data_IF_186163114746
#
_entry.id   IF_186163114746
#
_cell.length_a   1.000
_cell.length_b   1.000
_cell.length_c   1.000
_cell.angle_alpha   90.00
_cell.angle_beta   90.00
_cell.angle_gamma   90.00
#
_symmetry.space_group_name_H-M   'P 1'
#
loop_
_entity.id
_entity.type
_entity.pdbx_description
1 polymer ?
#
# COMPACT_ATOMS: atom_id res chain seq x y z
N UNK A 1 -14.00 -2.68 -13.63
CA UNK A 1 -13.31 -2.19 -12.47
C UNK A 1 -14.25 -1.58 -11.41
N UNK A 2 -14.49 -2.07 -10.68
CA UNK A 2 -15.54 -1.94 -9.49
C UNK A 2 -14.84 -0.90 -8.29
N UNK A 3 -14.66 0.12 -7.76
CA UNK A 3 -14.23 0.25 -6.96
C UNK A 3 -15.44 1.01 -5.78
N UNK A 4 -15.46 0.50 -4.39
CA UNK A 4 -16.45 0.38 -3.47
C UNK A 4 -15.85 1.10 -2.45
N UNK A 5 -16.36 2.00 -2.00
CA UNK A 5 -16.18 2.84 -0.93
C UNK A 5 -17.37 2.60 0.23
N UNK A 6 -17.32 2.02 1.61
CA UNK A 6 -18.38 2.38 2.07
C UNK A 6 -18.68 4.08 2.59
N UNK A 7 -19.81 4.33 2.98
CA UNK A 7 -20.13 5.78 3.34
C UNK A 7 -19.74 5.95 5.03
N UNK A 8 -18.32 6.25 5.47
CA UNK A 8 -17.06 6.23 6.26
C UNK A 8 -16.89 7.79 6.82
N UNK A 9 -16.29 7.62 7.89
CA UNK A 9 -14.96 8.62 7.83
C UNK A 9 -13.73 9.11 7.05
N UNK A 10 -13.42 7.76 6.61
CA UNK A 10 -12.47 7.57 5.39
C UNK A 10 -12.73 8.85 4.46
N UNK A 11 -13.86 7.48 3.99
CA UNK A 11 -14.82 8.43 2.15
C UNK A 11 -15.13 9.61 2.65
N UNK A 12 -15.27 10.46 4.18
CA UNK A 12 -15.55 11.94 4.21
C UNK A 12 -14.14 12.61 4.18
N UNK A 13 -12.81 11.93 4.65
CA UNK A 13 -11.68 12.33 4.23
C UNK A 13 -11.29 12.72 2.94
N UNK A 14 -11.94 11.58 1.91
CA UNK A 14 -11.35 11.69 0.86
C UNK A 14 -12.01 12.87 -0.10
N UNK A 15 -13.54 13.26 0.42
CA UNK A 15 -14.35 14.25 0.00
C UNK A 15 -14.76 15.42 0.86
N UNK A 16 -13.79 16.18 1.19
CA UNK A 16 -14.46 16.84 2.18
C UNK A 16 -15.56 17.56 2.02
N UNK A 17 -15.54 18.43 0.72
CA UNK A 17 -16.29 19.29 0.11
C UNK A 17 -17.95 18.36 0.04
N UNK A 18 -17.92 17.65 0.11
CA UNK A 18 -19.36 16.47 -0.07
C UNK A 18 -19.64 16.02 0.91
N UNK A 19 -19.32 16.37 1.96
CA UNK A 19 -19.84 15.91 3.58
C UNK A 19 -21.32 16.01 3.40
N UNK A 20 -21.81 14.65 3.63
CA UNK A 20 -23.31 15.02 4.06
C UNK A 20 -24.42 14.90 2.41
N UNK A 21 -23.63 15.37 1.57
CA UNK A 21 -24.68 15.48 0.37
C UNK A 21 -24.23 14.54 -0.52
N UNK A 22 -24.80 13.44 -0.62
CA UNK A 22 -24.46 12.93 -1.44
C UNK A 22 -24.32 13.08 -3.16
N UNK A 23 -25.16 13.75 -3.74
CA UNK A 23 -25.02 14.23 -4.99
C UNK A 23 -23.97 15.11 -5.07
N UNK A 24 -22.98 15.84 -4.28
CA UNK A 24 -21.82 16.47 -4.35
C UNK A 24 -20.87 15.46 -4.07
N UNK A 25 -21.26 14.17 -3.15
CA UNK A 25 -20.61 13.22 -3.66
C UNK A 25 -20.20 12.66 -4.77
N UNK A 26 -21.34 12.04 -5.33
CA UNK A 26 -21.05 11.44 -6.79
C UNK A 26 -20.00 12.71 -7.73
N UNK A 27 -20.61 13.76 -7.68
CA UNK A 27 -19.81 14.93 -8.61
C UNK A 27 -18.42 14.60 -8.27
N UNK A 28 -18.08 14.61 -7.07
CA UNK A 28 -16.45 15.06 -6.75
C UNK A 28 -15.74 13.54 -6.63
N UNK A 29 -16.43 12.57 -6.43
CA UNK A 29 -16.18 11.24 -6.42
C UNK A 29 -15.73 11.38 -8.50
N UNK A 30 -16.74 11.56 -9.07
CA UNK A 30 -16.54 11.28 -10.60
C UNK A 30 -15.31 12.33 -11.01
N UNK A 31 -15.40 13.39 -11.13
CA UNK A 31 -14.24 14.12 -10.98
C UNK A 31 -12.77 13.94 -10.73
N UNK A 32 -12.60 13.04 -9.47
CA UNK A 32 -11.46 12.68 -8.99
C UNK A 32 -11.03 11.34 -9.68
N UNK A 33 -11.93 10.90 -10.07
CA UNK A 33 -11.39 9.12 -11.14
C UNK A 33 -11.47 9.29 -12.50
N UNK A 34 -12.26 10.64 -13.06
CA UNK A 34 -12.08 11.28 -14.27
C UNK A 34 -10.18 11.18 -15.09
N UNK A 35 -9.90 10.80 -15.18
CA UNK A 35 -8.46 11.25 -16.05
C UNK A 35 -8.37 10.53 -17.63
N UNK A 36 -7.78 12.30 -17.87
CA UNK A 36 -7.87 12.22 -19.40
C UNK A 36 -9.25 12.02 -20.03
N UNK A 37 -9.18 10.85 -20.79
CA UNK A 37 -10.72 10.82 -21.56
C UNK A 37 -11.64 9.28 -21.03
N UNK A 38 -11.16 9.00 -19.52
CA UNK A 38 -11.56 7.71 -19.09
C UNK A 38 -12.54 8.65 -17.92
N UNK A 39 -13.64 8.31 -18.22
CA UNK A 39 -14.85 8.93 -17.12
C UNK A 39 -15.16 7.55 -16.35
N UNK A 40 -15.66 7.68 -15.18
CA UNK A 40 -16.24 6.91 -14.52
C UNK A 40 -17.94 6.75 -14.59
N UNK A 41 -18.36 5.70 -14.28
CA UNK A 41 -19.95 6.00 -13.77
C UNK A 41 -19.44 5.71 -11.87
N UNK A 42 -20.47 6.97 -11.47
CA UNK A 42 -20.52 6.84 -9.80
C UNK A 42 -22.02 7.01 -9.64
N UNK A 43 -22.34 6.06 -8.58
CA UNK A 43 -23.36 5.67 -8.27
C UNK A 43 -23.61 5.45 -6.37
N UNK A 44 -24.51 5.81 -5.62
CA UNK A 44 -24.41 5.38 -4.19
C UNK A 44 -25.80 4.72 -3.90
N UNK A 45 -25.04 3.21 -3.24
CA UNK A 45 -26.57 2.02 -3.50
C UNK A 45 -26.09 2.03 -1.65
N UNK A 46 -27.23 1.03 -1.33
CA UNK A 46 -26.87 0.13 0.47
C UNK A 46 -25.55 0.86 1.04
N UNK A 47 -25.24 2.46 1.32
CA UNK A 47 -24.22 2.67 2.36
C UNK A 47 -22.98 2.77 1.58
N UNK A 48 -22.87 2.50 0.38
CA UNK A 48 -21.74 2.45 -0.40
C UNK A 48 -21.48 3.67 -1.56
N UNK A 49 -20.30 4.34 -1.57
CA UNK A 49 -20.63 4.85 -3.28
C UNK A 49 -19.61 3.52 -4.06
N UNK A 50 -20.38 3.57 -5.25
CA UNK A 50 -19.87 2.46 -6.62
C UNK A 50 -19.09 3.26 -7.26
N UNK A 51 -18.12 3.45 -8.16
CA UNK A 51 -17.43 3.71 -9.08
C UNK A 51 -17.11 2.26 -10.12
N UNK A 52 -17.66 2.69 -11.23
CA UNK A 52 -17.44 1.51 -12.18
C UNK A 52 -16.23 2.59 -13.53
N UNK A 53 -15.34 1.58 -13.48
CA UNK A 53 -14.47 2.10 -14.69
C UNK A 53 -14.56 0.50 -15.83
N UNK A 54 -14.51 1.82 -16.86
CA UNK A 54 -14.38 0.73 -18.18
C UNK A 54 -12.39 0.01 -18.48
N UNK A 55 -12.70 -1.21 -18.46
CA UNK A 55 -10.73 -1.34 -18.46
C UNK A 55 -10.68 -2.52 -19.39
N UNK A 56 -11.31 -2.44 -20.70
CA UNK A 56 -11.74 -3.14 -21.79
C UNK A 56 -9.97 -3.36 -22.45
N UNK A 57 -9.10 -2.67 -21.88
CA UNK A 57 -7.64 -2.55 -22.39
C UNK A 57 -6.35 -3.00 -21.40
N UNK A 58 -7.09 -4.33 -20.55
CA UNK A 58 -6.10 -4.31 -19.06
C UNK A 58 -5.37 -5.65 -20.31
N UNK A 59 -5.46 -6.25 -20.57
CA UNK A 59 -5.24 -7.79 -21.26
C UNK A 59 -4.19 -7.32 -22.43
N UNK A 60 -4.17 -6.49 -23.13
CA UNK A 60 -3.16 -6.09 -24.01
C UNK A 60 -1.77 -5.56 -23.70
N UNK A 61 -2.17 -4.92 -22.49
CA UNK A 61 -0.55 -5.06 -21.66
C UNK A 61 -0.17 -5.40 -20.98
N UNK A 62 -0.90 -7.09 -20.58
CA UNK A 62 0.50 -7.81 -19.95
C UNK A 62 1.74 -7.79 -20.20
N UNK A 63 1.78 -8.38 -21.28
CA UNK A 63 3.11 -8.98 -22.30
C UNK A 63 4.10 -7.09 -21.45
N UNK A 64 4.07 -6.19 -21.56
CA UNK A 64 4.53 -4.36 -21.06
C UNK A 64 4.55 -4.76 -19.58
N UNK A 65 3.91 -5.51 -18.80
CA UNK A 65 3.62 -5.25 -17.42
C UNK A 65 4.60 -6.27 -16.68
N UNK A 66 5.12 -7.61 -17.62
CA UNK A 66 5.60 -8.65 -16.98
C UNK A 66 7.09 -8.06 -17.15
N UNK A 67 7.42 -7.55 -18.46
CA UNK A 67 8.61 -6.62 -18.76
C UNK A 67 8.91 -5.90 -18.01
N UNK A 68 8.43 -4.88 -17.27
CA UNK A 68 8.44 -4.04 -16.46
C UNK A 68 9.06 -4.87 -15.33
N UNK A 69 8.40 -5.92 -14.39
CA UNK A 69 8.75 -6.65 -13.52
C UNK A 69 9.70 -6.74 -13.66
N UNK A 70 10.28 -8.08 -14.58
CA UNK A 70 11.59 -8.17 -14.93
C UNK A 70 12.89 -7.65 -15.02
N UNK A 71 12.50 -5.76 -15.59
CA UNK A 71 13.67 -5.18 -15.47
C UNK A 71 13.93 -4.56 -14.16
N UNK A 72 12.91 -4.60 -13.05
CA UNK A 72 12.53 -4.20 -11.49
C UNK A 72 13.59 -5.03 -10.59
N UNK A 73 13.07 -6.79 -11.15
CA UNK A 73 14.00 -7.75 -10.65
C UNK A 73 15.41 -7.36 -10.98
N UNK A 74 16.16 -6.53 -12.17
CA UNK A 74 17.00 -6.62 -11.99
C UNK A 74 17.62 -5.46 -12.30
N UNK A 75 17.43 -4.61 -10.99
CA UNK A 75 17.73 -3.42 -11.52
C UNK A 75 17.71 -2.03 -12.47
N UNK A 76 16.78 -2.21 -13.22
CA UNK A 76 16.74 -1.76 -14.33
C UNK A 76 15.86 -0.53 -14.40
N UNK A 77 15.91 0.27 -13.29
CA UNK A 77 14.66 1.21 -12.83
C UNK A 77 14.69 2.15 -14.16
N UNK A 78 15.64 2.76 -14.87
CA UNK A 78 15.52 4.05 -15.89
C UNK A 78 14.53 3.20 -16.66
N UNK A 79 14.79 1.87 -17.01
CA UNK A 79 14.01 1.27 -18.22
C UNK A 79 12.68 1.36 -17.85
N UNK A 80 12.22 0.23 -16.89
CA UNK A 80 11.36 -0.19 -15.44
C UNK A 80 10.38 1.26 -15.97
N UNK A 81 11.06 2.44 -15.55
CA UNK A 81 10.19 3.69 -15.65
C UNK A 81 9.45 4.09 -16.77
N UNK A 82 10.22 3.91 -17.72
CA UNK A 82 9.82 4.13 -19.32
C UNK A 82 8.52 3.56 -19.53
N UNK A 83 8.45 1.95 -19.59
CA UNK A 83 8.02 0.90 -19.37
C UNK A 83 6.33 1.11 -18.17
N UNK A 84 6.76 1.21 -17.58
CA UNK A 84 5.75 1.33 -16.39
C UNK A 84 4.71 3.18 -17.13
N UNK A 85 5.38 4.53 -17.39
CA UNK A 85 4.98 5.37 -17.63
C UNK A 85 3.77 5.13 -18.64
N UNK A 86 4.41 4.35 -19.82
CA UNK A 86 3.29 3.94 -20.99
C UNK A 86 2.18 3.19 -20.86
N UNK A 87 2.22 2.26 -19.30
CA UNK A 87 1.23 1.57 -19.16
C UNK A 87 0.02 2.45 -18.21
N UNK A 88 0.75 3.70 -17.48
CA UNK A 88 0.21 4.91 -16.74
C UNK A 88 -0.80 5.60 -17.72
N UNK A 89 -0.15 5.53 -18.96
CA UNK A 89 -1.13 6.47 -19.55
C UNK A 89 -2.00 5.99 -20.68
N UNK A 90 -1.70 4.91 -20.88
CA UNK A 90 -2.93 4.28 -21.32
C UNK A 90 -3.93 3.50 -20.56
N UNK A 91 -3.67 2.74 -19.27
CA UNK A 91 -4.43 2.48 -18.36
C UNK A 91 -4.44 3.12 -17.07
N UNK A 92 -4.13 4.06 -16.86
CA UNK A 92 -3.92 4.83 -15.80
C UNK A 92 -4.77 3.99 -14.32
N UNK A 93 -6.29 3.39 -14.59
CA UNK A 93 -6.78 2.68 -13.62
C UNK A 93 -6.17 1.24 -12.82
N UNK A 94 -4.87 0.88 -13.35
CA UNK A 94 -4.00 -0.26 -12.40
C UNK A 94 -3.68 0.33 -11.73
N UNK A 95 -3.82 -0.10 -10.18
CA UNK A 95 -3.40 0.24 -9.53
C UNK A 95 -1.78 -0.36 -9.08
N UNK A 96 -1.37 -1.33 -9.77
CA UNK A 96 -0.16 -1.93 -9.41
C UNK A 96 0.79 -1.76 -10.52
N UNK A 97 0.63 -0.86 -11.76
CA UNK A 97 1.60 0.08 -12.44
C UNK A 97 1.94 1.46 -11.82
N UNK A 98 0.59 2.27 -10.95
CA UNK A 98 1.17 3.19 -9.90
C UNK A 98 1.85 2.94 -8.72
N UNK A 99 1.85 1.71 -8.13
CA UNK A 99 2.76 0.93 -7.07
C UNK A 99 4.12 0.90 -7.40
N UNK A 100 3.98 0.04 -8.98
CA UNK A 100 5.65 -0.03 -9.08
C UNK A 100 6.35 0.80 -9.69
N UNK A 101 5.25 2.26 -10.30
CA UNK A 101 6.09 3.78 -10.23
C UNK A 101 6.78 3.81 -9.01
N UNK A 102 6.06 4.17 -7.89
CA UNK A 102 6.30 4.22 -6.54
C UNK A 102 7.28 3.61 -5.63
N UNK A 103 7.48 2.22 -6.14
CA UNK A 103 8.46 1.42 -6.16
C UNK A 103 10.36 1.77 -6.81
N UNK A 104 9.59 2.10 -8.08
CA UNK A 104 10.78 2.67 -8.53
C UNK A 104 11.63 3.82 -8.02
N UNK A 105 10.67 4.77 -7.95
CA UNK A 105 10.73 6.14 -7.40
C UNK A 105 11.44 6.26 -6.18
N UNK A 106 10.99 5.15 -4.76
CA UNK A 106 11.57 4.86 -3.55
C UNK A 106 13.02 4.29 -4.24
N UNK A 107 13.22 3.64 -4.64
CA UNK A 107 14.55 2.66 -5.08
C UNK A 107 15.65 4.05 -5.50
N UNK A 108 14.95 4.97 -6.51
CA UNK A 108 15.91 5.44 -6.76
C UNK A 108 16.29 7.45 -5.88
N UNK A 109 15.65 7.17 -4.51
CA UNK A 109 15.81 7.92 -3.71
C UNK A 109 14.22 8.96 -3.20
N UNK A 110 13.55 8.88 -4.43
CA UNK A 110 12.61 10.05 -4.55
C UNK A 110 11.43 9.69 -3.97
N UNK A 111 11.80 9.93 -2.80
CA UNK A 111 10.64 9.67 -1.49
C UNK A 111 9.32 10.17 -1.83
N UNK A 112 8.92 11.60 -2.42
CA UNK A 112 8.17 12.32 -2.75
C UNK A 112 7.42 12.11 -3.56
N UNK A 113 8.02 11.80 -4.86
CA UNK A 113 7.67 11.21 -6.23
C UNK A 113 7.07 9.63 -5.69
N UNK A 114 7.81 8.96 -4.92
CA UNK A 114 7.11 7.51 -4.95
C UNK A 114 5.67 7.16 -3.47
N UNK A 115 5.65 8.55 -3.30
CA UNK A 115 4.48 8.89 -2.18
C UNK A 115 3.08 8.82 -2.89
N UNK A 116 3.68 10.27 -4.26
CA UNK A 116 2.77 10.56 -5.17
C UNK A 116 2.29 9.14 -5.87
N UNK A 117 3.17 8.73 -6.58
CA UNK A 117 2.51 7.26 -7.13
C UNK A 117 1.77 6.29 -6.24
N UNK A 118 1.66 6.53 -5.11
CA UNK A 118 1.89 5.23 -4.25
C UNK A 118 -0.21 5.39 -3.64
N UNK A 119 -0.31 7.06 -3.72
CA UNK A 119 -1.82 8.09 -3.76
C UNK A 119 -2.53 7.45 -4.69
N UNK A 120 -1.64 7.30 -6.31
CA UNK A 120 -2.56 6.94 -7.15
C UNK A 120 -2.85 5.52 -7.36
N UNK A 121 -1.70 4.76 -7.37
CA UNK A 121 -1.98 3.11 -6.62
C UNK A 121 -3.35 3.00 -5.72
N UNK A 122 -3.57 3.49 -4.88
CA UNK A 122 -4.47 3.65 -3.70
C UNK A 122 -5.84 4.06 -3.77
N UNK A 123 -5.50 5.27 -4.80
CA UNK A 123 -6.81 5.89 -5.31
C UNK A 123 -7.60 5.10 -6.50
N UNK A 124 -7.04 4.08 -6.77
CA UNK A 124 -7.63 3.01 -7.83
C UNK A 124 -8.03 1.45 -7.21
N UNK A 125 -7.16 0.76 -5.95
CA UNK A 125 -7.47 0.00 -5.27
C UNK A 125 -6.66 0.58 -3.80
N UNK A 126 -7.74 1.34 -3.16
CA UNK A 126 -7.67 1.43 -1.75
C UNK A 126 -7.28 0.26 -0.69
N UNK A 127 -7.07 -1.12 -1.40
CA UNK A 127 -7.33 -2.76 -1.01
C UNK A 127 -5.69 -2.75 -1.26
N UNK A 128 -5.07 -2.05 -1.80
CA UNK A 128 -3.60 -2.99 -2.53
C UNK A 128 -2.46 -2.78 -1.29
N UNK A 129 -2.44 -3.90 -0.86
CA UNK A 129 -1.60 -4.10 0.32
C UNK A 129 0.14 -3.65 0.22
N UNK A 130 0.28 -4.30 -0.96
CA UNK A 130 1.69 -3.88 -1.39
C UNK A 130 1.78 -2.18 -1.21
N UNK A 131 1.03 -1.24 -2.11
CA UNK A 131 1.29 -0.26 -1.72
C UNK A 131 0.91 0.38 -0.43
N UNK A 132 -0.20 0.12 0.43
CA UNK A 132 -0.20 0.13 2.23
C UNK A 132 1.35 0.17 2.31
N UNK A 133 1.52 -0.88 2.87
CA UNK A 133 2.50 -1.28 3.36
C UNK A 133 3.85 -0.89 2.95
N UNK A 134 4.08 -0.32 1.49
CA UNK A 134 4.91 0.67 1.40
C UNK A 134 5.08 2.39 1.46
N UNK A 135 3.92 2.83 1.70
CA UNK A 135 3.61 3.94 2.37
C UNK A 135 3.79 3.82 4.43
N UNK A 136 3.73 3.37 4.49
CA UNK A 136 4.26 2.31 6.00
C UNK A 136 5.29 2.83 6.12
N UNK A 137 5.98 2.14 5.68
CA UNK A 137 7.54 1.88 5.31
C UNK A 137 8.30 3.53 5.01
N UNK A 138 7.88 4.36 3.84
CA UNK A 138 8.11 5.46 3.85
C UNK A 138 7.71 6.24 4.92
N UNK A 139 6.70 6.22 5.36
CA UNK A 139 6.37 7.38 6.57
C UNK A 139 7.21 7.07 7.49
N UNK A 140 7.34 5.81 8.31
CA UNK A 140 8.77 5.35 9.13
C UNK A 140 9.78 6.04 8.59
N UNK A 141 10.35 5.70 7.42
CA UNK A 141 11.70 5.40 7.51
C UNK A 141 12.40 6.97 6.85
N UNK A 142 11.33 7.69 6.15
CA UNK A 142 11.76 9.06 5.42
C UNK A 142 10.98 10.38 5.97
N UNK A 143 9.60 10.06 6.82
CA UNK A 143 9.10 11.19 7.74
C UNK A 143 9.52 10.78 8.84
N UNK A 144 9.81 10.07 9.31
CA UNK A 144 10.12 9.66 10.69
C UNK A 144 8.43 9.99 11.47
N UNK A 145 7.37 9.81 10.76
CA UNK A 145 6.13 9.60 11.15
C UNK A 145 5.68 8.21 11.54
N UNK A 146 5.88 7.68 12.75
CA UNK A 146 5.24 6.52 13.38
C UNK A 146 3.62 6.27 13.21
N UNK A 147 2.81 7.41 14.09
CA UNK A 147 1.34 7.14 13.94
C UNK A 147 0.83 7.16 12.87
N UNK A 148 1.67 8.30 11.63
CA UNK A 148 0.62 8.06 10.34
C UNK A 148 1.30 6.18 9.57
N UNK A 149 2.01 5.98 9.67
CA UNK A 149 2.75 4.63 9.33
C UNK A 149 1.86 3.26 9.84
N UNK A 150 1.36 3.69 11.16
CA UNK A 150 0.80 2.44 12.23
C UNK A 150 -0.44 2.57 11.11
N UNK A 151 -1.33 3.72 10.72
CA UNK A 151 -2.57 3.70 9.76
C UNK A 151 -2.79 3.08 8.85
N UNK A 152 -1.88 3.25 8.38
CA UNK A 152 -1.38 2.20 7.26
C UNK A 152 -1.08 0.55 7.15
N UNK A 153 -0.51 0.36 8.08
CA UNK A 153 0.06 -1.10 8.68
C UNK A 153 -1.45 -2.01 9.06
N UNK A 154 -2.30 -1.12 9.62
CA UNK A 154 -3.14 -1.12 10.12
C UNK A 154 -4.55 -1.53 8.85
N UNK A 155 -3.99 -0.83 8.07
CA UNK A 155 -5.28 -1.49 6.96
C UNK A 155 -4.95 -2.43 6.06
N UNK A 156 -3.28 -2.82 6.04
CA UNK A 156 -2.48 -4.07 5.70
C UNK A 156 -3.62 -5.11 6.54
N UNK A 157 -3.43 -5.19 7.57
CA UNK A 157 -3.61 -6.26 8.89
C UNK A 157 -5.06 -6.61 8.38
N UNK A 158 -5.85 -5.32 8.42
CA UNK A 158 -7.36 -5.29 8.24
C UNK A 158 -7.66 -6.57 6.81
N UNK A 159 -6.98 -6.32 5.42
CA UNK A 159 -6.84 -7.20 4.75
C UNK A 159 -6.39 -8.57 4.77
N UNK A 160 -5.15 -8.56 4.89
CA UNK A 160 -4.77 -9.82 5.26
C UNK A 160 -4.06 -9.88 7.18
N UNK A 161 -5.10 -10.36 7.88
CA UNK A 161 -4.63 -10.43 9.42
C UNK A 161 -3.41 -10.94 9.85
N UNK A 162 -3.20 -12.35 8.53
CA UNK A 162 -2.13 -13.13 9.25
C UNK A 162 -1.12 -13.39 8.07
N UNK A 163 -1.18 -12.50 7.19
CA UNK A 163 0.21 -12.34 6.79
C UNK A 163 1.44 -11.86 7.29
N UNK A 164 2.37 -13.32 7.84
CA UNK A 164 3.81 -12.74 8.31
C UNK A 164 4.75 -12.18 7.62
N UNK A 165 4.90 -12.18 6.43
CA UNK A 165 5.36 -10.85 6.00
C UNK A 165 4.87 -9.71 6.76
N UNK A 166 3.98 -9.23 6.15
CA UNK A 166 3.29 -7.70 6.92
C UNK A 166 4.04 -7.58 8.39
N UNK A 167 3.36 -8.54 9.46
CA UNK A 167 3.98 -8.69 10.33
C UNK A 167 5.52 -8.30 11.23
N UNK A 168 6.29 -9.21 10.08
CA UNK A 168 7.56 -8.86 10.56
C UNK A 168 8.46 -7.56 10.04
N UNK A 169 7.91 -7.35 8.85
CA UNK A 169 7.65 -5.76 8.26
C UNK A 169 7.29 -4.71 8.97
N UNK A 170 6.52 -4.63 9.94
CA UNK A 170 5.66 -4.08 10.75
C UNK A 170 6.61 -3.66 12.28
N UNK A 171 6.95 -4.97 12.48
CA UNK A 171 7.74 -5.26 13.91
C UNK A 171 9.48 -4.60 13.07
N UNK A 172 9.85 -5.15 12.55
CA UNK A 172 11.26 -4.39 12.17
C UNK A 172 11.52 -2.97 12.40
N UNK A 173 9.72 -1.92 11.49
CA UNK A 173 10.03 -0.96 11.32
C UNK A 173 9.36 -0.16 13.10
N UNK A 174 9.12 -0.94 13.82
CA UNK A 174 8.98 -0.89 15.23
C UNK A 174 10.05 -0.88 15.88
N UNK A 175 10.63 -1.48 15.67
CA UNK A 175 12.19 -1.93 16.24
C UNK A 175 13.42 -0.92 16.56
N UNK A 176 13.16 -0.67 15.09
CA UNK A 176 14.13 0.68 14.61
C UNK A 176 13.76 2.08 15.15
N UNK A 177 12.59 1.99 15.67
CA UNK A 177 11.99 3.41 16.37
C UNK A 177 12.34 3.34 17.62
N UNK A 178 12.81 1.99 18.45
CA UNK A 178 12.75 1.71 19.84
C UNK A 178 11.47 1.06 20.58
N UNK A 179 10.41 0.82 19.68
CA UNK A 179 9.37 0.14 20.23
C UNK A 179 9.50 -1.47 20.46
N UNK A 180 10.34 -1.82 21.25
CA UNK A 180 11.19 -2.81 21.26
C UNK A 180 9.96 -4.46 21.76
N UNK A 181 8.55 -4.08 22.62
CA UNK A 181 7.49 -4.45 23.39
C UNK A 181 6.80 -4.49 22.20
N UNK A 182 6.53 -4.06 21.59
CA UNK A 182 4.86 -3.50 20.25
C UNK A 182 5.89 -4.43 19.28
N UNK A 183 7.16 -4.44 18.88
CA UNK A 183 7.84 -5.37 17.60
C UNK A 183 7.81 -6.59 18.01
N UNK A 184 8.39 -7.00 19.31
CA UNK A 184 8.45 -8.39 20.02
C UNK A 184 6.62 -8.79 19.71
N UNK A 185 5.58 -8.25 19.87
CA UNK A 185 4.33 -8.79 19.65
C UNK A 185 4.40 -9.29 18.08
N UNK A 186 4.40 -8.22 17.28
CA UNK A 186 4.29 -8.53 15.82
C UNK A 186 5.12 -9.75 15.41
N UNK A 187 6.18 -10.07 15.74
CA UNK A 187 7.07 -10.49 15.63
C UNK A 187 6.78 -12.25 15.84
N UNK A 188 6.36 -12.29 16.97
CA UNK A 188 5.80 -13.22 17.89
C UNK A 188 4.58 -14.10 17.17
N UNK A 189 3.74 -13.16 16.74
CA UNK A 189 2.67 -13.37 15.88
C UNK A 189 2.61 -14.08 14.78
N UNK A 190 4.08 -13.22 13.96
CA UNK A 190 4.44 -14.19 12.69
C UNK A 190 5.17 -15.38 12.77
N UNK A 191 5.86 -15.86 13.75
CA UNK A 191 6.70 -17.08 14.06
C UNK A 191 5.06 -17.93 14.25
N UNK A 192 3.72 -17.47 15.19
CA UNK A 192 2.72 -18.29 15.25
C UNK A 192 2.22 -18.92 14.21
N UNK A 193 2.32 -17.93 12.92
CA UNK A 193 1.57 -18.18 11.64
C UNK A 193 2.43 -19.22 11.01
N UNK A 194 3.96 -18.68 10.94
CA UNK A 194 4.73 -19.40 10.14
C UNK A 194 6.56 -19.37 11.06
N UNK A 195 6.55 -21.05 11.74
CA UNK A 195 7.48 -21.15 12.58
C UNK A 195 8.68 -21.85 11.78
N UNK A 196 8.29 -21.79 10.79
CA UNK A 196 9.54 -21.62 10.13
C UNK A 196 10.62 -20.68 9.65
N UNK A 197 9.84 -19.61 9.69
CA UNK A 197 10.56 -18.17 8.70
C UNK A 197 11.11 -17.31 10.06
N UNK A 198 13.09 -17.84 9.29
CA UNK A 198 14.16 -17.52 10.10
C UNK A 198 14.19 -16.06 10.69
N UNK A 199 13.48 -15.39 9.64
CA UNK A 199 13.22 -13.65 9.95
C UNK A 199 13.34 -13.03 11.03
N UNK A 200 11.86 -13.64 11.74
CA UNK A 200 11.11 -13.24 12.66
C UNK A 200 11.28 -14.02 13.94
N UNK A 201 12.29 -15.15 13.83
CA UNK A 201 12.93 -15.64 15.02
C UNK A 201 14.37 -15.05 14.98
N UNK A 202 14.97 -14.33 14.28
CA UNK A 202 16.10 -13.45 14.40
C UNK A 202 15.77 -12.42 15.07
N UNK A 203 14.72 -11.69 14.75
CA UNK A 203 14.18 -10.91 15.11
C UNK A 203 13.66 -10.48 16.69
N UNK A 204 12.88 -12.07 16.59
CA UNK A 204 12.10 -12.45 18.50
C UNK A 204 13.79 -12.34 19.16
N UNK A 205 15.00 -12.63 19.03
CA UNK A 205 15.95 -13.16 19.84
C UNK A 205 16.58 -11.74 19.57
N UNK A 206 16.87 -11.15 18.70
CA UNK A 206 17.56 -9.96 18.97
C UNK A 206 16.43 -8.68 19.42
N UNK A 207 15.37 -8.83 19.42
CA UNK A 207 14.38 -7.53 20.44
C UNK A 207 14.16 -8.16 21.57
N UNK A 208 14.90 -9.22 21.86
CA UNK A 208 14.07 -9.94 23.69
C UNK A 208 15.56 -9.23 24.15
N UNK A 209 16.89 -10.00 23.62
CA UNK A 209 18.10 -9.21 24.12
C UNK A 209 18.30 -7.76 24.31
N UNK A 210 17.16 -6.84 23.36
CA UNK A 210 17.04 -5.70 23.96
C UNK A 210 16.20 -5.14 25.04
N UNK A 211 15.65 -6.21 25.43
CA UNK A 211 14.88 -6.11 26.66
C UNK A 211 15.41 -6.06 27.78
N UNK A 212 16.39 -7.08 27.72
CA UNK A 212 17.22 -7.60 28.60
C UNK A 212 16.61 -8.82 29.09
N UNK A 213 16.12 -9.76 28.64
CA UNK A 213 15.52 -10.66 28.70
C UNK A 213 16.23 -11.63 27.69
N UNK A 214 17.34 -12.28 28.07
CA UNK A 214 18.11 -13.42 27.52
C UNK A 214 17.73 -14.94 27.68
N UNK A 215 16.90 -14.93 28.06
CA UNK A 215 16.29 -16.47 28.37
C UNK A 215 15.57 -16.39 27.15
N UNK A 216 14.35 -15.80 27.10
CA UNK A 216 13.49 -15.49 26.03
C UNK A 216 14.50 -15.59 24.45
N UNK A 217 15.65 -14.89 24.86
CA UNK A 217 16.55 -14.97 23.53
C UNK A 217 17.26 -16.08 22.78
N UNK A 218 16.99 -17.25 23.37
CA UNK A 218 17.76 -18.28 22.83
C UNK A 218 16.28 -19.51 22.91
N UNK A 219 15.33 -19.18 22.87
CA UNK A 219 14.05 -20.37 23.01
C UNK A 219 13.57 -19.90 21.64
#
# INVERSE_FOLDING_TARGET
MTIIHPLDSLLESLFPEAKGDGQKLIEAARRFYTVGPFEPSVQINNNQLIVELNITRIEQQKSRYNKVLALCERGQFAQAKKDVQILIDETPQVSEYHRILGQILSEEGDQEGAINALIDALRWNPKNEFALLMMGNIFTTYRDDLETALKYYDEVLKIKPDDFLALNNIGANLMQHGKNKEAYAYFKRAVSINSEFPNAHYALALTAHRQGDNDAAFM
#
